data_IF_571728184277
#
_entry.id   IF_571728184277
#
_cell.length_a   1.000
_cell.length_b   1.000
_cell.length_c   1.000
_cell.angle_alpha   90.00
_cell.angle_beta   90.00
_cell.angle_gamma   90.00
#
_symmetry.space_group_name_H-M   'P 1'
#
loop_
_entity.id
_entity.type
_entity.pdbx_description
1 polymer ?
#
# COMPACT_ATOMS: atom_id res chain seq x y z
N UNK A 1 -21.37 -5.98 24.46
CA UNK A 1 -21.05 -5.10 25.69
C UNK A 1 -20.73 -6.07 26.62
N UNK A 2 -19.76 -6.06 27.68
CA UNK A 2 -19.08 -6.78 28.52
C UNK A 2 -18.37 -5.90 29.66
N UNK A 3 -18.62 -6.19 31.14
CA UNK A 3 -18.44 -5.48 32.17
C UNK A 3 -16.88 -6.04 32.07
N UNK A 4 -16.19 -4.43 32.79
CA UNK A 4 -14.56 -4.84 32.51
C UNK A 4 -13.91 -5.64 34.40
N UNK A 5 -13.12 -5.70 34.88
CA UNK A 5 -13.19 -6.09 35.86
C UNK A 5 -13.25 -4.61 37.19
N UNK A 6 -13.09 -3.64 36.52
CA UNK A 6 -13.45 -2.14 37.26
C UNK A 6 -15.34 -2.11 37.33
N UNK A 7 -15.66 -2.66 36.60
CA UNK A 7 -17.06 -2.48 36.59
C UNK A 7 -17.67 -3.55 37.42
N UNK A 8 -17.25 -4.85 37.53
CA UNK A 8 -17.85 -5.73 38.58
C UNK A 8 -17.00 -5.37 39.84
N UNK A 9 -16.57 -4.68 40.18
CA UNK A 9 -15.85 -4.44 41.13
C UNK A 9 -16.88 -3.44 41.74
N UNK A 10 -17.25 -2.21 40.62
CA UNK A 10 -18.34 -0.91 41.42
C UNK A 10 -19.69 -1.78 41.46
N UNK A 11 -19.69 -2.85 41.10
CA UNK A 11 -21.59 -3.78 40.90
C UNK A 11 -20.94 -3.81 42.14
N UNK A 12 -20.16 -4.96 42.58
CA UNK A 12 -19.90 -5.46 44.09
C UNK A 12 -19.86 -4.83 45.11
N UNK A 13 -19.47 -3.50 45.32
CA UNK A 13 -19.53 -2.71 46.17
C UNK A 13 -20.78 -2.15 46.20
N UNK A 14 -21.63 -1.45 45.29
CA UNK A 14 -23.20 -1.12 45.47
C UNK A 14 -23.63 -2.23 45.85
N UNK A 15 -23.64 -3.37 45.58
CA UNK A 15 -24.72 -4.66 45.99
C UNK A 15 -24.59 -4.79 47.51
N UNK A 16 -23.22 -4.80 47.81
CA UNK A 16 -23.01 -4.95 49.34
C UNK A 16 -23.24 -4.00 49.79
N UNK A 17 -23.03 -2.54 49.63
CA UNK A 17 -23.91 -1.36 50.56
C UNK A 17 -24.91 -1.42 50.58
N UNK A 18 -26.10 -1.65 49.07
CA UNK A 18 -27.58 -1.97 49.12
C UNK A 18 -27.82 -3.14 50.46
N UNK A 19 -27.11 -4.02 50.44
CA UNK A 19 -27.61 -5.33 51.54
C UNK A 19 -27.32 -4.85 52.77
N UNK A 20 -25.71 -3.81 53.09
CA UNK A 20 -25.75 -3.54 54.32
C UNK A 20 -26.62 -2.43 54.88
N UNK A 21 -27.24 -1.52 53.65
CA UNK A 21 -28.26 -0.99 54.34
C UNK A 21 -29.59 -1.48 55.05
N UNK A 22 -29.70 -2.26 53.90
CA UNK A 22 -31.20 -3.00 54.64
C UNK A 22 -31.14 -3.90 55.26
N UNK A 23 -30.02 -4.55 55.87
CA UNK A 23 -29.94 -5.48 57.03
C UNK A 23 -29.86 -4.16 57.96
N UNK A 24 -28.70 -3.57 58.30
CA UNK A 24 -28.47 -3.00 59.13
C UNK A 24 -28.77 -1.56 59.61
N UNK A 25 -30.11 -0.71 58.88
CA UNK A 25 -30.44 -0.15 58.96
C UNK A 25 -29.85 1.15 58.92
N UNK A 26 -28.42 0.77 58.16
CA UNK A 26 -27.07 2.16 57.99
C UNK A 26 -27.49 3.21 56.69
N UNK A 27 -28.50 3.87 57.19
CA UNK A 27 -29.21 4.97 55.73
C UNK A 27 -27.33 5.44 55.09
N UNK A 28 -26.70 5.91 55.66
CA UNK A 28 -25.12 6.05 55.19
C UNK A 28 -25.06 5.47 54.52
N UNK A 29 -25.00 3.92 54.54
CA UNK A 29 -24.36 3.40 53.03
C UNK A 29 -25.23 3.54 51.80
N UNK A 30 -26.45 4.00 51.73
CA UNK A 30 -27.32 4.68 50.62
C UNK A 30 -26.27 5.91 49.76
N UNK A 31 -25.81 6.41 50.23
CA UNK A 31 -24.82 7.43 50.14
C UNK A 31 -23.67 7.15 49.15
N UNK A 32 -23.32 5.63 49.23
CA UNK A 32 -21.92 4.94 48.32
C UNK A 32 -22.95 4.26 47.39
N UNK A 33 -23.86 3.59 47.57
CA UNK A 33 -24.75 2.38 46.70
C UNK A 33 -25.04 3.51 45.48
N UNK A 34 -26.02 4.72 45.76
CA UNK A 34 -26.35 5.81 45.04
C UNK A 34 -25.71 6.07 44.17
N UNK A 35 -24.34 6.51 44.63
CA UNK A 35 -23.41 6.81 42.97
C UNK A 35 -22.76 5.69 42.25
N UNK A 36 -22.81 4.66 43.04
CA UNK A 36 -22.10 3.24 42.39
C UNK A 36 -23.42 3.42 41.17
N UNK A 37 -24.63 3.00 41.17
CA UNK A 37 -25.40 3.03 40.31
C UNK A 37 -25.43 3.75 39.53
N UNK A 38 -25.91 4.81 39.82
CA UNK A 38 -25.44 5.30 38.83
C UNK A 38 -24.59 6.03 37.76
N UNK A 39 -23.21 5.62 38.20
CA UNK A 39 -22.06 5.10 37.33
C UNK A 39 -22.12 4.11 36.17
N UNK A 40 -22.94 3.05 37.06
CA UNK A 40 -22.63 2.20 36.36
C UNK A 40 -24.21 2.44 35.25
N UNK A 41 -24.62 2.70 35.22
CA UNK A 41 -26.20 3.29 34.39
C UNK A 41 -25.36 4.23 33.35
N UNK A 42 -25.09 4.88 33.88
CA UNK A 42 -24.03 6.11 32.85
C UNK A 42 -23.26 5.18 32.01
N UNK A 43 -22.19 4.24 32.27
CA UNK A 43 -21.15 3.60 31.50
C UNK A 43 -21.95 2.75 30.64
N UNK A 44 -23.08 1.92 31.19
CA UNK A 44 -24.20 1.38 30.78
C UNK A 44 -24.77 1.45 29.00
N UNK A 45 -25.38 3.09 29.40
CA UNK A 45 -26.24 4.04 28.86
C UNK A 45 -24.50 4.33 27.49
N UNK A 46 -23.26 5.09 27.89
CA UNK A 46 -22.41 5.06 27.19
C UNK A 46 -22.18 4.15 26.11
N UNK A 47 -21.89 3.17 26.60
CA UNK A 47 -21.77 2.26 25.76
C UNK A 47 -22.66 1.77 24.64
N UNK A 48 -23.72 1.71 25.34
CA UNK A 48 -25.20 1.51 24.14
C UNK A 48 -25.37 2.55 23.19
N UNK A 49 -24.85 3.88 23.44
CA UNK A 49 -24.47 5.10 22.23
C UNK A 49 -23.60 5.41 21.73
N UNK A 50 -22.52 4.33 21.87
CA UNK A 50 -21.36 4.11 20.76
C UNK A 50 -21.60 4.11 19.67
N UNK A 51 -22.96 3.17 19.26
CA UNK A 51 -23.51 3.20 17.98
C UNK A 51 -22.45 1.97 17.42
N UNK A 52 -22.46 3.05 16.03
CA UNK A 52 -21.75 2.18 14.63
C UNK A 52 -20.17 2.82 14.68
N UNK A 53 -19.05 2.26 14.88
CA UNK A 53 -17.44 2.80 14.63
C UNK A 53 -17.90 2.27 13.12
N UNK A 54 -16.83 3.39 12.62
CA UNK A 54 -16.42 3.25 11.24
C UNK A 54 -14.89 3.40 11.07
N UNK A 55 -14.20 2.51 10.02
CA UNK A 55 -12.71 2.77 9.81
C UNK A 55 -12.64 2.88 8.43
N UNK A 56 -11.90 3.96 7.97
CA UNK A 56 -11.87 4.18 6.23
C UNK A 56 -10.15 3.65 6.59
N UNK A 57 -9.97 3.81 5.64
CA UNK A 57 -8.51 3.27 5.62
C UNK A 57 -8.14 3.34 3.79
N UNK A 58 -7.13 4.46 3.68
CA UNK A 58 -6.74 4.97 2.42
C UNK A 58 -6.52 3.97 1.56
N UNK A 59 -6.44 3.84 0.13
CA UNK A 59 -5.52 3.24 -0.44
C UNK A 59 -4.03 3.45 -0.58
N UNK A 60 -3.18 2.43 -0.37
CA UNK A 60 -1.53 2.26 0.16
C UNK A 60 -1.30 1.84 -1.13
N UNK A 61 -0.18 3.10 -1.77
CA UNK A 61 0.87 2.95 -2.82
C UNK A 61 1.21 2.05 -2.80
N UNK A 62 2.27 1.28 -3.99
CA UNK A 62 2.74 0.30 -4.22
C UNK A 62 4.07 0.54 -3.89
N UNK A 63 5.06 0.07 -3.38
CA UNK A 63 6.65 1.15 -3.05
C UNK A 63 7.65 -0.55 -3.26
N UNK A 64 8.88 0.31 -2.92
CA UNK A 64 9.94 -0.87 -2.68
C UNK A 64 10.22 -1.77 -1.29
N UNK A 65 11.00 -2.61 -1.34
CA UNK A 65 11.66 -3.19 -0.18
C UNK A 65 12.47 -2.56 0.80
N UNK A 66 11.75 -2.55 1.70
CA UNK A 66 12.82 -1.62 3.05
C UNK A 66 11.95 0.18 2.80
N UNK A 67 11.51 0.45 2.20
CA UNK A 67 10.55 1.68 2.70
C UNK A 67 9.82 1.80 3.36
N UNK A 68 9.87 2.97 4.05
CA UNK A 68 9.06 3.56 5.34
C UNK A 68 7.57 3.84 4.59
N UNK A 69 6.77 3.14 5.30
CA UNK A 69 4.94 4.02 4.61
C UNK A 69 4.58 3.95 5.90
N UNK A 70 4.03 5.44 5.41
CA UNK A 70 2.93 5.62 6.81
C UNK A 70 1.55 4.87 6.33
N UNK A 71 0.41 4.43 7.32
CA UNK A 71 -0.22 3.69 7.63
C UNK A 71 -1.34 4.63 7.75
N UNK A 72 -2.66 5.05 7.94
CA UNK A 72 -3.16 5.94 8.18
C UNK A 72 -4.95 5.29 8.31
N UNK A 73 -5.66 5.22 9.48
CA UNK A 73 -6.82 4.86 10.08
C UNK A 73 -7.70 6.45 10.20
N UNK A 74 -8.77 6.41 9.35
CA UNK A 74 -9.48 7.43 10.08
C UNK A 74 -10.47 6.70 10.63
N UNK A 75 -10.57 6.46 12.25
CA UNK A 75 -11.79 6.09 13.00
C UNK A 75 -12.88 6.96 13.60
N UNK A 76 -13.84 6.81 13.05
CA UNK A 76 -15.21 7.69 13.82
C UNK A 76 -16.04 6.58 14.46
N UNK A 77 -16.75 7.49 15.45
CA UNK A 77 -17.23 6.57 16.46
C UNK A 77 -17.51 8.16 17.61
N UNK A 78 -17.47 6.92 18.82
CA UNK A 78 -17.45 7.91 20.07
C UNK A 78 -16.88 6.92 20.97
N UNK A 79 -16.26 7.38 22.24
CA UNK A 79 -15.64 6.97 23.32
C UNK A 79 -14.41 6.87 22.73
N UNK A 80 -13.39 5.63 24.15
CA UNK A 80 -12.06 5.41 24.27
C UNK A 80 -11.93 4.48 23.60
N UNK A 81 -11.21 4.02 22.77
CA UNK A 81 -10.42 2.96 21.85
C UNK A 81 -9.26 2.69 21.73
N UNK A 82 -9.10 1.20 22.18
CA UNK A 82 -8.03 0.40 22.08
C UNK A 82 -7.95 -0.30 20.87
N UNK A 83 -7.16 0.21 19.26
CA UNK A 83 -7.41 -0.26 18.20
C UNK A 83 -5.92 -1.36 18.13
N UNK A 84 -6.29 -2.39 17.64
CA UNK A 84 -5.48 -3.23 17.16
C UNK A 84 -5.63 -3.98 15.66
N UNK A 85 -4.66 -3.33 15.19
CA UNK A 85 -4.60 -3.60 13.49
C UNK A 85 -3.37 -4.71 13.28
N UNK A 86 -4.11 -5.76 12.14
CA UNK A 86 -3.23 -7.01 11.86
C UNK A 86 -2.26 -6.57 10.67
N UNK A 87 -1.33 -6.55 10.96
CA UNK A 87 0.07 -6.27 10.10
C UNK A 87 0.79 -7.80 9.49
N UNK A 88 0.58 -7.75 8.19
CA UNK A 88 1.13 -8.90 7.45
C UNK A 88 2.44 -8.99 6.89
N UNK A 89 2.92 -9.88 6.58
CA UNK A 89 4.39 -10.03 6.38
C UNK A 89 5.47 -10.56 6.98
N UNK A 90 6.69 -9.81 7.04
CA UNK A 90 7.72 -9.90 7.67
C UNK A 90 7.45 -8.94 8.41
N UNK A 91 6.23 -7.75 8.60
CA UNK A 91 6.09 -7.11 9.68
C UNK A 91 4.92 -8.09 10.54
N UNK A 92 4.53 -8.94 10.62
CA UNK A 92 3.74 -10.08 11.26
C UNK A 92 3.47 -9.59 12.56
N UNK A 93 2.30 -9.07 12.68
CA UNK A 93 2.54 -8.44 14.42
C UNK A 93 0.88 -8.21 14.11
N UNK A 94 0.82 -7.36 15.47
CA UNK A 94 -0.67 -6.22 16.03
C UNK A 94 0.02 -4.89 16.40
N UNK A 95 -0.15 -3.79 15.49
CA UNK A 95 0.26 -2.47 16.25
C UNK A 95 -0.94 -2.36 16.91
N UNK A 96 -1.09 -2.02 17.96
CA UNK A 96 -2.03 -1.36 19.53
C UNK A 96 -1.81 0.06 19.55
N UNK A 97 -3.07 1.19 19.34
CA UNK A 97 -2.78 2.00 20.12
C UNK A 97 -4.08 2.56 20.57
N UNK A 98 -4.12 3.31 21.82
CA UNK A 98 -5.36 3.98 22.15
C UNK A 98 -5.98 5.58 21.99
N UNK A 99 -6.68 5.61 21.83
CA UNK A 99 -7.08 6.94 21.43
C UNK A 99 -8.76 7.08 21.59
N UNK A 100 -9.25 8.36 21.96
CA UNK A 100 -10.33 9.06 22.29
C UNK A 100 -11.04 9.19 20.64
N UNK A 101 -11.93 8.64 20.45
CA UNK A 101 -13.25 8.93 18.75
C UNK A 101 -14.00 9.84 18.68
N UNK A 102 -14.00 10.75 17.79
CA UNK A 102 -13.60 10.13 16.86
C UNK A 102 -11.89 10.72 16.78
N UNK A 103 -11.01 10.00 15.79
CA UNK A 103 -9.87 10.22 15.73
C UNK A 103 -8.89 9.63 14.20
N UNK A 104 -7.83 10.38 13.71
CA UNK A 104 -6.91 9.76 12.81
C UNK A 104 -5.78 9.12 13.51
N UNK A 105 -5.17 7.88 13.74
CA UNK A 105 -3.88 7.29 13.86
C UNK A 105 -3.36 7.34 12.89
N UNK A 106 -2.09 7.13 13.18
CA UNK A 106 -1.38 7.00 11.77
C UNK A 106 0.23 6.14 12.66
N UNK A 107 0.77 4.82 11.63
CA UNK A 107 1.97 4.22 12.26
C UNK A 107 2.89 4.15 10.77
N UNK A 108 4.25 3.88 11.34
CA UNK A 108 4.86 3.25 10.09
C UNK A 108 4.98 1.77 9.82
N UNK A 109 4.78 1.64 8.57
CA UNK A 109 5.14 -0.06 8.20
C UNK A 109 6.58 0.09 7.03
N UNK A 110 7.35 -1.04 7.42
CA UNK A 110 8.20 -1.25 6.70
C UNK A 110 8.56 -3.05 5.87
N UNK A 111 7.89 -3.07 5.16
CA UNK A 111 8.09 -4.45 4.06
C UNK A 111 9.27 -5.02 3.65
N UNK A 112 9.94 -6.04 3.84
CA UNK A 112 11.39 -6.59 3.33
C UNK A 112 11.39 -7.10 1.96
N UNK A 113 10.26 -7.86 2.56
CA UNK A 113 9.81 -8.69 1.23
C UNK A 113 8.96 -8.77 0.11
N UNK A 114 9.35 -8.84 -0.82
CA UNK A 114 7.93 -8.22 -2.03
C UNK A 114 6.87 -9.04 -2.03
N UNK A 115 5.48 -9.03 -2.65
CA UNK A 115 4.30 -9.58 -2.94
C UNK A 115 3.67 -8.63 -2.76
N UNK A 116 2.20 -9.22 -2.75
CA UNK A 116 0.55 -8.49 -2.08
C UNK A 116 0.65 -8.94 -0.88
N UNK A 117 0.45 -8.04 -0.21
CA UNK A 117 -0.30 -8.24 1.18
C UNK A 117 -1.28 -7.47 1.44
N UNK A 118 -2.05 -8.21 2.85
CA UNK A 118 -3.18 -7.33 2.72
C UNK A 118 -2.83 -7.03 4.27
N UNK A 119 -3.38 -5.74 4.73
CA UNK A 119 -3.59 -5.30 6.33
C UNK A 119 -4.86 -5.09 6.66
N UNK A 120 -4.72 -5.75 7.84
CA UNK A 120 -6.38 -5.43 8.76
C UNK A 120 -6.48 -6.94 8.69
N UNK A 121 -7.96 -7.16 9.04
CA UNK A 121 -8.33 -6.05 9.66
C UNK A 121 -8.35 -5.94 10.84
N UNK A 122 -8.66 -4.38 10.97
CA UNK A 122 -8.86 -3.51 12.38
C UNK A 122 -9.42 -3.77 13.69
N UNK A 123 -8.76 -4.35 15.02
CA UNK A 123 -10.30 -4.68 15.88
C UNK A 123 -10.18 -3.62 16.98
N UNK A 124 -11.44 -3.08 17.33
CA UNK A 124 -11.09 -1.87 18.50
C UNK A 124 -11.71 -2.38 19.34
N UNK A 125 -11.45 -1.92 20.62
CA UNK A 125 -11.56 -2.15 22.10
C UNK A 125 -12.64 -1.11 22.69
N UNK A 126 -13.85 -0.51 22.43
CA UNK A 126 -14.22 0.62 22.47
C UNK A 126 -14.88 0.66 24.23
N UNK A 127 -14.15 1.22 25.09
CA UNK A 127 -14.86 1.51 26.68
C UNK A 127 -15.70 2.97 26.88
N UNK A 128 -16.38 2.70 27.78
CA UNK A 128 -17.11 3.62 28.92
C UNK A 128 -16.12 4.87 29.06
N UNK A 129 -16.28 6.03 29.60
CA UNK A 129 -15.30 6.77 30.35
C UNK A 129 -14.72 6.84 31.23
N UNK A 130 -15.40 5.52 32.05
CA UNK A 130 -14.68 5.18 33.43
C UNK A 130 -13.83 4.03 33.39
N UNK A 131 -14.20 3.08 31.94
CA UNK A 131 -13.72 1.71 31.95
C UNK A 131 -14.41 0.66 32.45
N UNK A 132 -15.83 0.80 33.04
CA UNK A 132 -16.92 -0.13 33.40
C UNK A 132 -16.65 -1.37 32.82
N UNK A 133 -17.31 -0.50 31.26
CA UNK A 133 -18.13 -1.55 30.17
C UNK A 133 -17.02 -1.71 28.95
N UNK A 134 -16.98 -3.09 28.13
CA UNK A 134 -16.40 -1.79 26.66
C UNK A 134 -17.28 -3.02 25.72
N UNK A 135 -16.99 -3.02 24.44
CA UNK A 135 -17.65 -3.45 23.37
C UNK A 135 -16.45 -3.49 22.65
N UNK A 136 -16.49 -5.18 21.63
CA UNK A 136 -15.49 -5.38 20.52
C UNK A 136 -16.27 -4.83 19.42
N UNK A 137 -15.20 -4.41 18.61
CA UNK A 137 -15.77 -4.25 16.76
C UNK A 137 -15.22 -4.67 15.75
N UNK A 138 -14.77 -5.13 15.15
CA UNK A 138 -14.10 -5.90 14.35
C UNK A 138 -14.46 -4.42 12.54
N UNK A 139 -13.75 -3.71 12.45
CA UNK A 139 -14.00 -3.16 11.35
C UNK A 139 -13.15 -3.95 9.62
N UNK A 140 -13.81 -4.30 8.73
CA UNK A 140 -13.38 -5.23 7.98
C UNK A 140 -12.77 -4.16 6.69
N UNK A 141 -12.25 -3.05 7.50
CA UNK A 141 -11.32 -2.01 6.25
C UNK A 141 -9.70 -2.92 6.19
N UNK A 142 -9.64 -3.86 5.14
CA UNK A 142 -8.84 -3.92 4.54
C UNK A 142 -8.18 -2.90 3.90
N UNK A 143 -6.90 -3.31 3.31
CA UNK A 143 -6.17 -2.45 2.68
C UNK A 143 -5.07 -3.44 1.68
N UNK A 144 -4.68 -3.34 0.59
CA UNK A 144 -4.10 -4.17 0.02
C UNK A 144 -2.76 -3.10 -0.59
N UNK A 145 -1.40 -3.83 -0.59
CA UNK A 145 -0.18 -3.47 -0.29
C UNK A 145 0.57 -3.77 -1.28
N UNK A 146 1.23 -3.83 -2.66
CA UNK A 146 2.26 -4.39 -3.39
C UNK A 146 3.61 -3.81 -2.95
N UNK A 147 3.75 -4.85 -2.52
CA UNK A 147 5.78 -4.48 -2.43
C UNK A 147 6.46 -4.91 -4.29
N UNK A 148 7.05 -4.13 -4.58
CA UNK A 148 7.88 -4.29 -6.02
C UNK A 148 9.15 -5.31 -5.79
N UNK A 149 9.52 -5.91 -6.44
CA UNK A 149 10.98 -6.82 -6.58
C UNK A 149 12.25 -5.49 -5.84
N UNK A 150 12.96 -5.78 -5.45
CA UNK A 150 14.27 -4.71 -4.83
C UNK A 150 14.81 -4.37 -6.51
N UNK A 151 14.95 -3.49 -6.92
CA UNK A 151 15.70 -2.97 -8.25
C UNK A 151 17.08 -2.79 -7.85
N UNK A 152 18.39 -3.45 -9.20
CA UNK A 152 19.44 -3.19 -8.77
C UNK A 152 19.64 -2.45 -10.22
N UNK A 153 20.56 -0.78 -10.03
CA UNK A 153 20.87 -0.44 -10.78
C UNK A 153 22.29 -1.63 -11.91
N UNK A 154 22.00 -0.94 -12.95
CA UNK A 154 22.32 -2.03 -14.00
C UNK A 154 22.82 -0.96 -15.30
N UNK A 155 23.30 0.39 -14.93
CA UNK A 155 22.84 1.12 -16.12
C UNK A 155 24.92 1.53 -16.48
N UNK A 156 25.68 0.82 -15.45
CA UNK A 156 27.10 0.94 -15.36
C UNK A 156 27.83 -0.48 -16.44
N UNK A 157 26.80 -1.67 -17.23
CA UNK A 157 27.06 -2.82 -17.48
C UNK A 157 27.46 -2.92 -18.93
N UNK A 158 28.06 -2.28 -19.30
CA UNK A 158 28.36 -2.78 -20.73
C UNK A 158 28.18 -3.66 -21.24
N UNK A 159 27.80 -4.72 -21.11
CA UNK A 159 27.31 -6.14 -21.64
C UNK A 159 25.85 -5.52 -22.52
N UNK A 160 25.17 -4.80 -21.71
CA UNK A 160 23.97 -4.06 -21.93
C UNK A 160 23.56 -3.38 -22.51
N UNK A 161 24.55 -2.06 -22.58
CA UNK A 161 24.34 -1.19 -23.25
C UNK A 161 24.39 -1.91 -24.76
N UNK A 162 25.08 -2.55 -25.34
CA UNK A 162 25.66 -3.44 -26.62
C UNK A 162 24.43 -4.21 -27.19
N UNK A 163 23.96 -4.28 -26.62
CA UNK A 163 22.32 -5.15 -26.51
C UNK A 163 21.05 -4.20 -26.96
N UNK A 164 21.18 -3.00 -26.20
CA UNK A 164 20.15 -2.31 -26.19
C UNK A 164 21.00 -1.63 -28.06
N UNK A 165 21.85 -1.38 -28.09
CA UNK A 165 22.19 -0.41 -29.61
C UNK A 165 21.94 -0.88 -30.53
N UNK A 166 22.13 -2.48 -30.34
CA UNK A 166 21.66 -3.93 -31.65
C UNK A 166 20.04 -3.93 -31.48
N UNK A 167 19.33 -3.58 -30.69
CA UNK A 167 18.07 -3.62 -30.82
C UNK A 167 17.09 -2.12 -31.63
N UNK A 168 18.00 -1.12 -31.43
CA UNK A 168 17.98 -0.08 -32.51
C UNK A 168 18.28 0.20 -34.03
N UNK A 169 18.03 -0.79 -34.26
CA UNK A 169 17.77 -1.07 -35.80
C UNK A 169 17.13 -0.04 -36.56
N UNK A 170 17.25 0.55 -37.13
CA UNK A 170 16.26 1.56 -38.25
C UNK A 170 15.72 0.95 -38.87
N UNK A 171 14.40 0.34 -38.82
CA UNK A 171 13.78 -0.10 -40.28
C UNK A 171 13.54 0.60 -41.15
N UNK A 172 14.42 0.32 -42.35
CA UNK A 172 14.77 0.76 -43.73
C UNK A 172 13.70 0.66 -44.41
N UNK A 173 12.62 -0.27 -44.67
CA UNK A 173 11.62 -0.31 -45.25
C UNK A 173 10.10 0.28 -45.53
N UNK A 174 10.32 1.53 -45.25
CA UNK A 174 9.23 2.73 -45.32
C UNK A 174 9.97 3.62 -46.35
N UNK A 175 9.89 3.30 -47.74
CA UNK A 175 10.19 4.29 -48.71
C UNK A 175 9.06 5.84 -48.25
N UNK A 176 9.84 7.06 -48.08
CA UNK A 176 9.44 7.96 -48.04
C UNK A 176 9.16 8.78 -49.07
N UNK A 177 10.33 8.71 -49.69
CA UNK A 177 10.59 9.77 -50.92
C UNK A 177 11.78 9.69 -51.38
N UNK A 178 11.96 10.68 -52.30
CA UNK A 178 13.50 10.71 -53.08
C UNK A 178 13.57 12.11 -52.82
N UNK A 179 14.66 12.29 -52.53
CA UNK A 179 15.80 13.75 -52.45
C UNK A 179 16.84 14.01 -53.35
N UNK A 180 16.98 14.82 -53.32
CA UNK A 180 18.58 15.31 -54.03
C UNK A 180 19.50 14.74 -53.59
N UNK A 181 20.89 14.23 -54.11
CA UNK A 181 21.67 13.86 -53.13
C UNK A 181 23.04 15.09 -52.65
N UNK A 182 23.50 14.52 -51.51
CA UNK A 182 24.40 15.48 -50.96
C UNK A 182 25.39 15.14 -50.86
N UNK A 183 26.08 15.96 -50.67
CA UNK A 183 28.05 15.32 -50.14
C UNK A 183 27.86 14.33 -48.81
N UNK A 184 28.29 13.24 -48.31
CA UNK A 184 28.22 12.45 -47.83
C UNK A 184 27.27 11.07 -47.53
N UNK A 185 25.87 11.31 -48.28
CA UNK A 185 24.96 10.15 -48.63
C UNK A 185 26.05 9.00 -49.08
N UNK A 186 25.33 8.07 -48.85
CA UNK A 186 25.59 6.59 -49.30
C UNK A 186 24.84 6.19 -50.41
N UNK A 187 26.09 5.89 -51.46
CA UNK A 187 25.99 5.48 -53.02
C UNK A 187 25.02 4.47 -53.08
N UNK A 188 24.90 3.81 -52.59
CA UNK A 188 24.03 2.28 -52.18
C UNK A 188 22.09 2.71 -52.04
N UNK A 189 22.29 3.75 -51.71
CA UNK A 189 20.59 4.30 -51.58
C UNK A 189 20.56 5.51 -52.55
N UNK A 190 21.11 5.53 -53.50
CA UNK A 190 21.25 6.32 -55.04
C UNK A 190 19.86 5.10 -55.66
N UNK A 191 18.56 6.04 -56.14
CA UNK A 191 17.60 5.79 -56.72
C UNK A 191 18.29 5.45 -58.40
N UNK A 192 19.37 5.11 -58.90
CA UNK A 192 19.42 5.20 -60.10
C UNK A 192 18.89 5.26 -61.49
N UNK A 193 17.82 4.86 -61.11
CA UNK A 193 16.09 4.70 -61.99
C UNK A 193 15.99 6.35 -62.54
N UNK A 194 15.28 7.24 -61.19
CA UNK A 194 15.01 8.39 -61.02
C UNK A 194 16.33 9.00 -61.32
N UNK A 195 17.20 9.25 -61.21
CA UNK A 195 18.46 9.58 -61.69
C UNK A 195 18.53 10.04 -62.90
N UNK A 196 18.44 8.97 -63.74
CA UNK A 196 18.89 8.82 -65.39
C UNK A 196 17.55 9.53 -65.57
N UNK A 197 16.29 9.73 -65.43
CA UNK A 197 15.36 10.28 -66.33
C UNK A 197 15.15 11.76 -65.63
N UNK A 198 16.18 12.28 -64.80
CA UNK A 198 16.21 13.84 -64.76
C UNK A 198 17.35 14.45 -66.22
N UNK A 199 17.74 13.52 -66.64
CA UNK A 199 19.03 14.77 -67.54
C UNK A 199 20.00 15.16 -66.99
N UNK A 200 20.15 16.14 -65.93
CA UNK A 200 20.88 17.19 -65.66
C UNK A 200 21.68 16.73 -64.89
N UNK A 201 22.06 15.32 -64.61
CA UNK A 201 23.02 14.83 -63.93
C UNK A 201 22.88 14.63 -61.98
N UNK A 202 21.78 15.46 -61.73
CA UNK A 202 21.79 15.59 -60.19
C UNK A 202 20.66 14.16 -59.86
N UNK A 203 21.92 13.28 -58.89
CA UNK A 203 21.67 11.87 -57.90
C UNK A 203 20.52 12.31 -57.32
N UNK A 204 19.70 11.03 -57.24
CA UNK A 204 18.13 11.19 -56.60
C UNK A 204 18.77 9.76 -55.32
N UNK A 205 18.44 10.05 -53.87
CA UNK A 205 18.74 9.56 -53.02
C UNK A 205 17.20 9.19 -52.42
N UNK A 206 16.90 8.00 -51.91
CA UNK A 206 15.81 7.16 -51.40
C UNK A 206 15.97 7.68 -50.14
N UNK A 207 15.03 8.51 -49.41
CA UNK A 207 14.40 9.03 -48.26
C UNK A 207 14.18 8.13 -47.50
N UNK A 208 14.45 7.18 -46.58
CA UNK A 208 13.24 6.29 -45.41
C UNK A 208 13.00 7.14 -44.52
N UNK A 209 11.60 7.30 -44.06
CA UNK A 209 11.18 7.45 -42.50
C UNK A 209 11.66 6.27 -41.75
N UNK A 210 12.74 7.17 -41.05
CA UNK A 210 13.01 6.39 -39.63
C UNK A 210 12.26 6.31 -38.38
N UNK A 211 10.97 6.14 -39.11
CA UNK A 211 10.42 5.75 -37.46
C UNK A 211 11.24 4.74 -36.63
N UNK A 212 11.44 5.46 -35.80
CA UNK A 212 12.42 4.41 -34.33
C UNK A 212 11.16 3.68 -34.20
N UNK A 213 10.71 2.52 -34.85
CA UNK A 213 10.17 1.35 -33.79
C UNK A 213 10.87 0.93 -32.93
N UNK A 214 10.26 1.91 -32.03
CA UNK A 214 10.85 1.20 -30.30
C UNK A 214 10.65 0.00 -30.23
N UNK A 215 11.60 -0.90 -30.55
CA UNK A 215 11.62 -2.54 -30.58
C UNK A 215 10.91 -3.15 -29.21
N UNK A 216 10.37 -4.34 -29.27
CA UNK A 216 9.49 -5.04 -27.76
C UNK A 216 10.45 -5.77 -27.84
N UNK A 217 10.99 -5.10 -26.57
CA UNK A 217 11.91 -6.63 -25.94
C UNK A 217 10.96 -7.07 -24.80
N UNK A 218 11.18 -8.60 -24.90
CA UNK A 218 10.62 -9.67 -24.29
C UNK A 218 11.90 -9.97 -22.94
N UNK A 219 11.45 -9.65 -21.45
CA UNK A 219 12.37 -10.27 -20.56
C UNK A 219 11.71 -11.55 -19.96
N UNK A 220 12.58 -12.96 -20.15
CA UNK A 220 11.90 -14.28 -19.73
C UNK A 220 13.40 -14.47 -18.26
N UNK A 221 12.67 -14.94 -17.68
CA UNK A 221 13.61 -15.45 -16.50
C UNK A 221 13.02 -16.69 -16.12
N UNK A 222 13.87 -17.55 -15.26
CA UNK A 222 13.62 -18.64 -14.68
C UNK A 222 14.65 -18.91 -13.19
N UNK A 223 14.39 -19.26 -12.46
CA UNK A 223 15.24 -19.57 -11.54
C UNK A 223 14.90 -21.43 -10.97
N UNK A 224 16.53 -21.51 -9.90
CA UNK A 224 15.79 -22.60 -9.38
C UNK A 224 14.86 -22.34 -8.21
N UNK A 225 14.42 -23.44 -7.25
CA UNK A 225 14.13 -23.47 -6.28
C UNK A 225 14.58 -22.81 -5.47
N UNK A 226 13.81 -21.67 -4.39
CA UNK A 226 14.59 -21.02 -3.71
C UNK A 226 14.70 -19.22 -4.07
N UNK A 227 14.94 -19.02 -5.23
CA UNK A 227 15.87 -17.94 -5.88
C UNK A 227 14.98 -17.32 -6.47
N UNK A 228 13.26 -17.16 -6.23
CA UNK A 228 12.40 -16.58 -6.81
C UNK A 228 12.18 -15.03 -7.00
N UNK A 229 13.18 -14.64 -6.06
CA UNK A 229 12.84 -13.27 -5.40
C UNK A 229 13.98 -12.91 -6.33
N UNK A 230 15.18 -13.22 -5.74
CA UNK A 230 16.18 -12.83 -6.68
C UNK A 230 16.28 -12.93 -8.26
N UNK A 231 15.81 -13.80 -8.55
CA UNK A 231 15.41 -13.67 -9.99
C UNK A 231 14.08 -12.21 -10.40
N UNK A 232 13.24 -11.97 -9.71
CA UNK A 232 12.46 -11.12 -10.05
C UNK A 232 13.22 -10.03 -9.90
N UNK A 233 14.39 -9.17 -8.95
CA UNK A 233 14.96 -8.34 -9.14
C UNK A 233 15.52 -8.59 -9.80
N UNK A 234 16.09 -9.35 -10.67
CA UNK A 234 17.29 -9.26 -11.96
C UNK A 234 15.69 -9.21 -12.71
N UNK A 235 14.98 -10.06 -12.95
CA UNK A 235 14.15 -9.31 -14.13
C UNK A 235 13.50 -8.27 -14.65
N UNK A 236 13.30 -7.66 -12.87
CA UNK A 236 12.54 -6.27 -13.38
C UNK A 236 13.36 -5.07 -13.18
N UNK A 237 14.67 -5.81 -12.86
CA UNK A 237 16.07 -4.50 -13.21
C UNK A 237 16.09 -4.20 -14.50
N UNK A 238 16.09 -5.44 -15.29
CA UNK A 238 16.88 -5.76 -16.75
C UNK A 238 15.45 -4.93 -17.67
N UNK A 239 13.98 -4.86 -17.30
CA UNK A 239 12.85 -4.62 -18.03
C UNK A 239 12.64 -3.30 -17.47
N UNK A 240 13.56 -2.16 -16.37
CA UNK A 240 13.34 -1.12 -16.36
C UNK A 240 14.65 -0.34 -17.03
N UNK A 241 15.84 -1.14 -17.35
CA UNK A 241 16.90 -0.75 -18.66
C UNK A 241 16.36 -0.49 -19.40
N UNK A 242 15.43 -2.01 -20.11
CA UNK A 242 15.02 -2.04 -21.02
C UNK A 242 14.10 -0.36 -21.65
N UNK A 243 13.05 -0.02 -20.82
CA UNK A 243 12.41 1.03 -21.17
C UNK A 243 13.17 2.53 -20.72
N UNK A 244 14.04 2.51 -20.35
CA UNK A 244 15.27 3.62 -20.48
C UNK A 244 15.98 3.97 -21.31
N UNK A 245 15.47 3.12 -22.55
CA UNK A 245 16.69 2.64 -23.58
C UNK A 245 16.11 3.48 -24.84
#
# INVERSE_FOLDING_TARGET
MRPTLRGVGVALVAVAAFAMAATGGARALNAIAAPAVVVLLVGAVQIVRVGAVSVERPDLRADFPGEHREVSLAIDGRGVARIADDLPGDAAGTYELRTTLPDTVSYELTLADRGEWTLGPATLVVTDTLGLFRTTVTAEATARLLVYPQLHDLSGHDAFAGFFEQTSVPDRQAFDGLREYAPGDPLRDVHWKSSAKRGDGDLVVKEFVGETTRGTVAVAASAATGHADDMASAAASVALLAMDA
#
